data_IF_281364737349
#
_entry.id   IF_281364737349
#
_cell.length_a   1.000
_cell.length_b   1.000
_cell.length_c   1.000
_cell.angle_alpha   90.00
_cell.angle_beta   90.00
_cell.angle_gamma   90.00
#
_symmetry.space_group_name_H-M   'P 1'
#
loop_
_entity.id
_entity.type
_entity.pdbx_description
1 polymer ?
#
# COMPACT_ATOMS: atom_id res chain seq x y z
N UNK A 1 -86.03 20.27 -6.45
CA UNK A 1 -84.96 20.38 -7.04
C UNK A 1 -83.78 20.65 -6.22
N UNK A 2 -82.52 19.66 -6.75
CA UNK A 2 -80.97 20.33 -6.46
C UNK A 2 -81.13 20.89 -4.65
N UNK A 3 -80.34 19.62 -3.78
CA UNK A 3 -79.05 19.40 -3.79
C UNK A 3 -77.81 20.02 -3.32
N UNK A 4 -77.06 19.31 -2.80
CA UNK A 4 -75.95 20.08 -1.92
C UNK A 4 -75.73 19.76 -0.60
N UNK A 5 -75.30 18.37 -0.22
CA UNK A 5 -74.49 18.32 0.71
C UNK A 5 -73.14 17.83 0.22
N UNK A 6 -71.77 18.14 0.93
CA UNK A 6 -70.87 18.23 0.49
C UNK A 6 -70.23 16.67 1.02
N UNK A 7 -69.54 16.31 -0.06
CA UNK A 7 -69.14 14.82 -0.09
C UNK A 7 -67.54 15.49 0.43
N UNK A 8 -66.78 15.35 2.01
CA UNK A 8 -65.91 15.49 2.38
C UNK A 8 -65.11 14.99 1.97
N UNK A 9 -63.90 14.66 0.90
CA UNK A 9 -62.80 14.42 0.75
C UNK A 9 -61.36 14.36 2.24
N UNK A 10 -62.12 12.94 2.34
CA UNK A 10 -60.87 12.94 3.14
C UNK A 10 -59.49 12.57 2.35
N UNK A 11 -58.97 13.27 3.02
CA UNK A 11 -57.31 13.49 2.29
C UNK A 11 -56.62 12.90 3.35
N UNK A 12 -56.51 11.47 3.13
CA UNK A 12 -55.18 10.74 3.79
C UNK A 12 -54.50 11.95 3.99
N UNK A 13 -54.00 12.02 5.26
CA UNK A 13 -52.63 12.67 5.72
C UNK A 13 -51.30 11.42 5.33
N UNK A 14 -50.36 11.83 4.54
CA UNK A 14 -49.39 11.33 4.38
C UNK A 14 -48.84 10.78 5.44
N UNK A 15 -48.96 9.02 5.74
CA UNK A 15 -48.28 8.75 6.64
C UNK A 15 -46.78 8.74 7.43
N UNK A 16 -46.54 9.74 8.20
CA UNK A 16 -45.32 10.71 8.66
C UNK A 16 -44.44 9.48 8.88
N UNK A 17 -43.63 9.54 7.97
CA UNK A 17 -42.22 8.54 8.41
C UNK A 17 -42.03 7.98 9.62
N UNK A 18 -42.28 9.17 10.87
CA UNK A 18 -41.79 9.17 12.08
C UNK A 18 -42.92 8.53 12.59
N UNK A 19 -43.99 7.76 12.00
CA UNK A 19 -45.35 7.05 12.88
C UNK A 19 -44.92 5.57 12.30
N UNK A 20 -43.62 5.39 11.92
CA UNK A 20 -43.20 3.56 11.43
C UNK A 20 -42.70 2.91 12.23
N UNK A 21 -43.03 2.07 12.50
CA UNK A 21 -42.09 1.32 13.82
C UNK A 21 -40.76 1.02 13.94
N UNK A 22 -40.11 1.16 14.99
CA UNK A 22 -38.72 1.14 14.89
C UNK A 22 -37.63 0.51 14.09
N UNK A 23 -38.06 -0.33 14.11
CA UNK A 23 -37.77 -2.18 13.06
C UNK A 23 -37.78 -1.49 11.85
N UNK A 24 -38.95 -1.07 11.46
CA UNK A 24 -39.13 -0.51 10.07
C UNK A 24 -38.28 0.47 9.64
N UNK A 25 -37.91 1.81 10.56
CA UNK A 25 -36.72 2.98 10.32
C UNK A 25 -35.42 2.48 10.39
N UNK A 26 -34.90 1.69 11.04
CA UNK A 26 -33.88 0.54 11.60
C UNK A 26 -33.64 0.24 9.77
N UNK A 27 -34.09 -0.60 9.41
CA UNK A 27 -34.15 -1.42 7.77
C UNK A 27 -33.87 -0.18 7.07
N UNK A 28 -34.93 1.05 7.15
CA UNK A 28 -34.63 2.07 5.73
C UNK A 28 -33.37 2.39 6.08
N UNK A 29 -32.84 2.66 7.40
CA UNK A 29 -31.41 3.14 7.21
C UNK A 29 -29.91 1.90 6.60
N UNK A 30 -30.64 0.84 7.52
CA UNK A 30 -29.58 -0.40 6.91
C UNK A 30 -30.00 -0.28 5.23
N UNK A 31 -31.20 0.37 4.60
CA UNK A 31 -31.29 -0.25 2.96
C UNK A 31 -30.49 1.02 2.37
N UNK A 32 -29.67 1.94 3.33
CA UNK A 32 -28.87 3.30 2.68
C UNK A 32 -27.71 3.09 1.71
N UNK A 33 -27.49 3.58 1.03
CA UNK A 33 -26.19 3.14 -0.10
C UNK A 33 -25.07 3.34 0.36
N UNK A 34 -24.58 4.15 1.00
CA UNK A 34 -23.85 4.36 1.63
C UNK A 34 -23.73 5.17 2.93
N UNK A 35 -22.37 5.03 3.24
CA UNK A 35 -21.97 5.82 5.51
C UNK A 35 -22.66 7.68 5.08
N UNK A 36 -22.07 7.55 4.23
CA UNK A 36 -22.46 9.23 3.79
C UNK A 36 -23.62 10.02 3.45
N UNK A 37 -24.29 9.14 2.95
CA UNK A 37 -26.08 8.83 2.66
C UNK A 37 -26.54 8.84 4.42
N UNK A 38 -25.98 7.50 5.16
CA UNK A 38 -26.70 7.27 6.37
C UNK A 38 -26.27 8.49 7.11
N UNK A 39 -25.04 9.03 7.33
CA UNK A 39 -24.72 10.20 7.58
C UNK A 39 -25.68 11.35 7.74
N UNK A 40 -26.15 11.58 6.53
CA UNK A 40 -26.92 13.13 6.14
C UNK A 40 -28.53 12.43 7.10
N UNK A 41 -29.13 11.07 6.42
CA UNK A 41 -29.88 10.75 6.55
C UNK A 41 -30.26 11.03 8.31
N UNK A 42 -29.01 10.68 9.54
CA UNK A 42 -28.88 10.50 10.87
C UNK A 42 -29.26 12.18 11.39
N UNK A 43 -28.66 13.15 10.66
CA UNK A 43 -28.42 14.80 10.61
C UNK A 43 -29.67 15.31 10.39
N UNK A 44 -30.98 14.34 9.58
CA UNK A 44 -32.29 14.96 9.14
C UNK A 44 -33.18 15.09 10.01
N UNK A 45 -33.00 14.25 10.85
CA UNK A 45 -34.39 14.37 11.96
C UNK A 45 -34.24 13.58 13.05
N UNK A 46 -34.34 14.13 14.24
CA UNK A 46 -34.50 13.36 15.30
C UNK A 46 -35.12 11.99 15.62
N UNK A 47 -36.20 11.34 15.09
CA UNK A 47 -36.24 10.20 14.96
C UNK A 47 -35.43 9.42 14.50
N UNK A 48 -35.01 9.61 13.26
CA UNK A 48 -33.79 8.71 12.29
C UNK A 48 -32.96 8.72 13.40
N UNK A 49 -32.05 9.65 14.02
CA UNK A 49 -30.72 9.67 14.99
C UNK A 49 -31.73 9.08 16.01
N UNK A 50 -32.71 8.66 16.50
CA UNK A 50 -33.00 7.63 17.63
C UNK A 50 -33.41 6.17 17.61
N UNK A 51 -33.48 5.99 15.52
CA UNK A 51 -33.94 4.46 15.05
C UNK A 51 -32.36 3.88 15.53
N UNK A 52 -31.66 4.91 15.04
CA UNK A 52 -30.16 4.72 14.58
C UNK A 52 -29.09 4.63 16.29
N UNK A 53 -29.36 5.36 17.03
CA UNK A 53 -28.71 5.27 17.92
C UNK A 53 -28.57 3.96 18.61
N UNK A 54 -29.86 3.32 18.65
CA UNK A 54 -29.94 2.27 19.45
C UNK A 54 -29.38 0.65 18.79
N UNK A 55 -29.14 0.92 17.46
CA UNK A 55 -28.60 0.01 16.89
C UNK A 55 -27.54 0.37 15.60
N UNK A 56 -26.24 1.13 16.10
CA UNK A 56 -25.42 1.57 15.19
C UNK A 56 -25.06 0.43 14.78
N UNK A 57 -24.04 -0.28 15.33
CA UNK A 57 -23.37 -1.17 14.92
C UNK A 57 -23.84 -1.78 13.60
N UNK A 58 -24.61 -2.98 14.19
CA UNK A 58 -25.53 -3.28 12.72
C UNK A 58 -25.87 -2.82 11.72
N UNK A 59 -26.16 -1.59 12.15
CA UNK A 59 -26.72 -0.54 10.58
C UNK A 59 -25.41 0.11 9.86
N UNK A 60 -24.21 0.04 10.38
CA UNK A 60 -23.09 1.10 10.15
C UNK A 60 -22.60 -0.36 9.00
N UNK A 61 -22.46 -1.47 9.69
CA UNK A 61 -21.51 -2.93 9.11
C UNK A 61 -22.56 -3.53 7.81
N UNK A 62 -24.34 -3.19 8.04
CA UNK A 62 -24.64 -3.73 6.59
C UNK A 62 -24.26 -2.02 5.51
N UNK A 63 -24.53 -1.05 5.92
CA UNK A 63 -24.23 -0.50 5.12
C UNK A 63 -22.43 -0.19 4.66
N UNK A 64 -21.37 -0.18 5.56
CA UNK A 64 -20.28 -0.49 5.00
C UNK A 64 -20.18 -1.51 3.64
N UNK A 65 -20.48 -2.97 4.65
CA UNK A 65 -20.36 -4.13 3.31
C UNK A 65 -20.90 -3.61 1.78
N UNK A 66 -21.77 -2.48 1.53
CA UNK A 66 -21.53 -2.36 0.23
C UNK A 66 -20.52 -1.70 -0.35
N UNK A 67 -19.59 -1.16 0.56
CA UNK A 67 -18.43 -0.13 -0.41
C UNK A 67 -17.53 -1.10 0.24
N UNK A 68 -17.36 -1.65 0.79
CA UNK A 68 -16.26 -2.70 1.39
C UNK A 68 -16.55 -4.25 0.91
N UNK A 69 -16.15 -4.93 0.31
CA UNK A 69 -16.43 -6.44 0.02
C UNK A 69 -16.42 -6.48 1.12
N UNK A 70 -17.20 -8.35 1.66
CA UNK A 70 -17.32 -8.79 3.15
C UNK A 70 -15.67 -9.43 3.37
N UNK A 71 -15.16 -10.01 2.28
CA UNK A 71 -13.86 -10.55 2.25
C UNK A 71 -12.27 -9.92 2.39
N UNK A 72 -12.96 -8.21 2.10
CA UNK A 72 -11.45 -7.27 2.97
C UNK A 72 -11.67 -6.72 4.08
N UNK A 73 -13.49 -6.76 4.52
CA UNK A 73 -13.65 -6.10 5.87
C UNK A 73 -12.76 -6.28 7.00
N UNK A 74 -12.34 -7.74 7.31
CA UNK A 74 -11.45 -7.95 8.10
C UNK A 74 -9.87 -6.84 8.29
N UNK A 75 -9.90 -7.11 6.92
CA UNK A 75 -8.21 -6.54 6.23
C UNK A 75 -8.28 -4.79 7.00
N UNK A 76 -9.44 -4.51 6.28
CA UNK A 76 -10.05 -2.79 6.37
C UNK A 76 -9.64 -2.51 7.99
N UNK A 77 -10.68 -3.22 8.72
CA UNK A 77 -10.49 -3.29 10.11
C UNK A 77 -9.41 -3.14 10.78
N UNK A 78 -8.14 -4.48 10.06
CA UNK A 78 -7.00 -4.57 10.87
C UNK A 78 -5.96 -3.06 10.33
N UNK A 79 -5.69 -2.95 9.14
CA UNK A 79 -5.13 -1.34 8.68
C UNK A 79 -5.41 -0.38 9.44
N UNK A 80 -7.10 -0.16 9.86
CA UNK A 80 -7.54 0.90 10.10
C UNK A 80 -7.07 0.78 11.85
N UNK A 81 -7.31 -0.57 12.45
CA UNK A 81 -6.23 -0.44 13.95
C UNK A 81 -4.79 -0.25 13.72
N UNK A 82 -4.27 -0.70 13.03
CA UNK A 82 -2.46 -0.78 12.38
C UNK A 82 -2.23 0.74 12.62
N UNK A 83 -3.16 1.97 11.68
CA UNK A 83 -2.55 3.45 11.40
C UNK A 83 -2.84 3.99 12.67
N UNK A 84 -3.97 3.59 13.72
CA UNK A 84 -4.51 4.79 15.13
C UNK A 84 -3.60 4.06 16.13
N UNK A 85 -2.75 3.27 15.79
CA UNK A 85 -2.34 2.76 17.30
C UNK A 85 -1.00 3.99 17.40
N UNK A 86 -1.61 4.62 18.59
CA UNK A 86 -0.97 5.89 19.44
C UNK A 86 -1.46 6.13 20.86
N UNK A 87 -0.40 5.66 21.39
CA UNK A 87 0.68 5.38 21.56
C UNK A 87 1.52 4.37 21.39
N UNK A 88 2.07 3.61 20.70
CA UNK A 88 2.37 2.80 19.64
C UNK A 88 3.14 1.50 21.13
N UNK A 89 3.07 0.81 21.57
CA UNK A 89 3.23 -0.42 22.39
C UNK A 89 3.44 -1.93 21.42
N UNK A 90 4.55 -2.44 22.01
CA UNK A 90 4.09 -4.34 21.69
C UNK A 90 3.04 -4.94 22.27
N UNK A 91 2.72 -4.92 22.96
CA UNK A 91 1.35 -5.16 23.62
C UNK A 91 -0.02 -4.70 23.10
N UNK A 92 -0.37 -3.65 22.59
CA UNK A 92 -1.43 -3.24 21.20
C UNK A 92 -1.34 -4.33 20.26
N UNK A 93 -0.20 -3.98 19.69
CA UNK A 93 -0.07 -5.02 18.30
C UNK A 93 -0.14 -6.33 18.58
N UNK A 94 0.52 -7.05 19.96
CA UNK A 94 0.24 -8.86 20.22
C UNK A 94 -1.75 -8.53 19.91
N UNK A 95 -2.51 -7.79 20.90
CA UNK A 95 -3.70 -7.95 21.22
C UNK A 95 -4.88 -7.77 19.94
N UNK A 96 -4.29 -6.62 19.23
CA UNK A 96 -4.77 -6.92 17.53
C UNK A 96 -4.53 -8.18 16.76
N UNK A 97 -3.73 -8.65 16.75
CA UNK A 97 -2.96 -9.40 16.01
C UNK A 97 -3.87 -11.25 16.21
N UNK A 98 -3.89 -11.02 18.30
CA UNK A 98 -4.78 -11.75 18.40
C UNK A 98 -6.12 -12.05 18.05
N UNK A 99 -6.75 -10.59 18.25
CA UNK A 99 -8.02 -10.31 17.44
C UNK A 99 -8.20 -10.77 16.44
N UNK A 100 -7.08 -10.72 15.52
CA UNK A 100 -7.23 -10.80 14.00
C UNK A 100 -7.15 -12.42 13.73
N UNK A 101 -6.17 -13.16 14.47
CA UNK A 101 -5.98 -14.33 14.17
C UNK A 101 -6.74 -15.44 14.63
N UNK A 102 -7.87 -14.89 15.55
CA UNK A 102 -8.73 -15.66 16.29
C UNK A 102 -10.09 -15.18 15.27
N UNK A 103 -9.91 -14.59 14.27
CA UNK A 103 -11.74 -14.28 14.13
C UNK A 103 -12.50 -13.33 14.12
N UNK A 104 -12.32 -12.66 15.43
CA UNK A 104 -13.01 -11.45 16.32
C UNK A 104 -12.80 -10.57 16.09
N UNK A 105 -11.77 -9.81 15.48
CA UNK A 105 -11.40 -8.28 14.68
C UNK A 105 -12.76 -7.35 14.26
N UNK A 106 -13.40 -7.72 13.63
CA UNK A 106 -14.83 -7.14 13.20
C UNK A 106 -16.00 -6.86 13.92
N UNK A 107 -16.06 -7.84 15.09
CA UNK A 107 -16.91 -8.37 15.98
C UNK A 107 -16.74 -7.09 17.06
N UNK A 108 -14.98 -7.26 17.76
CA UNK A 108 -14.15 -6.42 18.35
C UNK A 108 -14.63 -4.74 17.90
N UNK A 109 -14.51 -4.47 16.78
CA UNK A 109 -14.77 -2.87 16.09
C UNK A 109 -15.62 -2.25 16.95
N UNK A 110 -14.75 -1.00 17.32
CA UNK A 110 -15.88 0.36 17.34
C UNK A 110 -17.06 0.83 16.76
N UNK A 111 -17.99 0.59 15.84
CA UNK A 111 -18.36 0.85 14.80
C UNK A 111 -18.85 2.29 14.78
N UNK A 112 -18.98 3.12 14.83
CA UNK A 112 -18.80 4.59 14.73
C UNK A 112 -19.26 5.37 13.40
N UNK A 113 -19.99 6.66 13.00
CA UNK A 113 -20.46 6.70 11.54
C UNK A 113 -18.49 7.39 11.26
N UNK A 114 -17.69 7.81 12.31
CA UNK A 114 -16.35 8.71 12.07
C UNK A 114 -15.32 7.87 11.61
N UNK A 115 -15.45 5.97 12.41
CA UNK A 115 -14.32 5.34 11.86
C UNK A 115 -14.92 4.42 10.55
N UNK A 116 -16.45 4.19 10.40
CA UNK A 116 -16.96 3.50 8.66
C UNK A 116 -16.61 4.72 7.99
N UNK A 117 -16.68 5.85 7.91
CA UNK A 117 -15.96 6.89 7.04
C UNK A 117 -14.63 7.05 6.87
N UNK A 118 -13.86 6.92 7.86
CA UNK A 118 -12.27 6.61 7.55
C UNK A 118 -11.85 5.39 6.89
N UNK A 119 -12.68 4.38 7.24
CA UNK A 119 -12.56 3.30 6.50
C UNK A 119 -12.91 3.21 4.96
N UNK A 120 -13.89 3.64 4.65
CA UNK A 120 -14.76 4.15 3.13
C UNK A 120 -13.18 5.32 2.58
N UNK A 121 -12.98 6.42 2.89
CA UNK A 121 -12.26 6.94 2.22
C UNK A 121 -10.93 5.86 2.44
N UNK A 122 -10.19 5.73 3.51
CA UNK A 122 -8.80 4.68 3.01
C UNK A 122 -9.14 4.12 1.91
N UNK A 123 -10.30 3.00 1.65
CA UNK A 123 -10.51 2.20 0.42
C UNK A 123 -10.52 2.63 -1.03
N UNK A 124 -10.79 4.14 -0.82
CA UNK A 124 -11.02 4.80 -1.85
C UNK A 124 -9.47 4.59 -2.34
N UNK A 125 -8.08 4.52 -2.08
CA UNK A 125 -6.75 4.57 -1.61
C UNK A 125 -6.29 3.20 -2.29
N UNK A 126 -7.18 2.58 -1.73
CA UNK A 126 -6.64 0.97 -2.26
C UNK A 126 -7.27 0.39 -3.25
N UNK A 127 -8.58 1.14 -3.31
CA UNK A 127 -9.17 0.93 -4.84
C UNK A 127 -8.69 1.40 -6.15
N UNK A 128 -8.17 2.47 -5.90
CA UNK A 128 -6.95 3.49 -6.82
C UNK A 128 -5.77 2.31 -7.35
N UNK A 129 -4.89 1.83 -6.31
CA UNK A 129 -4.01 1.26 -6.31
C UNK A 129 -4.23 -0.25 -7.03
N UNK A 130 -5.28 -0.97 -6.41
CA UNK A 130 -5.23 -2.45 -7.10
C UNK A 130 -6.02 -1.92 -8.30
N UNK A 131 -6.53 -0.81 -8.64
CA UNK A 131 -6.83 -1.06 -10.01
C UNK A 131 -5.89 -0.72 -11.42
N UNK A 132 -4.96 0.42 -10.99
CA UNK A 132 -3.67 0.80 -11.18
C UNK A 132 -3.07 -0.28 -11.55
N UNK A 133 -2.46 -1.11 -10.58
CA UNK A 133 -2.17 -2.45 -10.21
C UNK A 133 -2.49 -3.31 -11.25
N UNK A 134 -3.51 -3.48 -11.28
CA UNK A 134 -4.52 -4.77 -12.13
C UNK A 134 -4.00 -4.22 -13.89
N UNK A 135 -4.38 -2.99 -13.97
CA UNK A 135 -4.18 -2.78 -15.10
C UNK A 135 -2.76 -2.95 -15.98
N UNK A 136 -1.57 -2.05 -14.89
CA UNK A 136 -0.16 -2.46 -15.40
C UNK A 136 -0.34 -3.93 -15.96
N UNK A 137 -0.60 -4.89 -14.85
CA UNK A 137 0.02 -6.27 -14.59
C UNK A 137 -0.84 -6.90 -16.04
N UNK A 138 -2.01 -6.25 -16.60
CA UNK A 138 -2.31 -7.01 -17.53
C UNK A 138 -2.25 -5.98 -19.11
N UNK A 139 -1.57 -5.00 -18.94
CA UNK A 139 -0.65 -4.26 -19.66
C UNK A 139 0.06 -4.97 -20.29
N UNK A 140 1.28 -5.80 -19.17
CA UNK A 140 2.50 -6.30 -19.54
C UNK A 140 1.96 -7.62 -20.17
N UNK A 141 1.31 -8.15 -20.02
CA UNK A 141 0.78 -9.62 -20.81
C UNK A 141 0.12 -9.21 -22.38
N UNK A 142 -0.76 -8.23 -22.17
CA UNK A 142 -1.23 -7.97 -23.47
C UNK A 142 -0.30 -7.89 -25.16
N UNK A 143 0.98 -7.81 -24.94
CA UNK A 143 1.32 -8.09 -26.31
C UNK A 143 1.61 -9.37 -26.39
N UNK A 144 1.75 -10.25 -25.31
CA UNK A 144 1.89 -11.91 -25.50
C UNK A 144 0.48 -12.62 -26.44
N UNK A 145 -0.25 -11.52 -26.81
CA UNK A 145 -1.69 -12.20 -27.57
C UNK A 145 -2.56 -12.88 -26.49
N UNK A 146 -2.31 -12.67 -25.09
CA UNK A 146 -3.66 -14.22 -24.24
C UNK A 146 -4.98 -13.29 -24.21
N UNK A 147 -5.65 -13.57 -24.11
CA UNK A 147 -7.31 -13.03 -23.79
C UNK A 147 -7.05 -12.05 -22.51
N UNK A 148 -7.37 -10.71 -22.70
CA UNK A 148 -7.51 -9.91 -21.57
C UNK A 148 -8.98 -9.45 -21.12
N UNK A 149 -9.68 -10.36 -20.04
CA UNK A 149 -10.74 -9.62 -19.76
C UNK A 149 -10.11 -9.06 -18.40
N UNK A 150 -11.62 -8.68 -18.09
CA UNK A 150 -11.10 -7.63 -16.28
C UNK A 150 -11.43 -8.72 -15.09
N UNK A 151 -10.60 -8.32 -14.21
CA UNK A 151 -10.60 -9.11 -13.22
C UNK A 151 -11.81 -9.38 -12.40
N UNK A 152 -11.65 -11.13 -12.16
CA UNK A 152 -13.55 -11.44 -11.41
C UNK A 152 -12.74 -10.69 -9.90
N UNK A 153 -14.39 -10.86 -9.00
CA UNK A 153 -14.09 -10.39 -8.00
C UNK A 153 -12.97 -11.04 -6.74
N UNK A 154 -12.53 -12.21 -7.30
CA UNK A 154 -11.79 -13.01 -6.20
C UNK A 154 -10.11 -12.58 -6.88
N UNK A 155 -10.03 -12.01 -8.26
CA UNK A 155 -8.73 -11.64 -8.20
C UNK A 155 -8.42 -10.17 -7.80
N UNK A 156 -9.30 -9.28 -7.93
CA UNK A 156 -9.59 -7.90 -7.40
C UNK A 156 -9.41 -8.17 -5.95
N UNK A 157 -10.14 -8.63 -5.22
CA UNK A 157 -9.85 -8.98 -3.72
C UNK A 157 -8.75 -9.13 -3.09
N UNK A 158 -7.90 -10.05 -4.05
CA UNK A 158 -6.07 -10.58 -3.74
C UNK A 158 -5.54 -9.30 -3.70
N UNK A 159 -5.68 -8.86 -4.59
CA UNK A 159 -4.65 -7.60 -4.99
C UNK A 159 -5.03 -6.55 -3.88
N UNK A 160 -6.28 -6.26 -3.33
CA UNK A 160 -6.63 -5.19 -2.31
C UNK A 160 -6.04 -5.92 -0.87
N UNK A 161 -6.28 -6.94 -1.39
CA UNK A 161 -6.12 -7.92 0.22
C UNK A 161 -4.46 -7.50 0.52
N UNK A 162 -3.80 -7.49 -0.64
CA UNK A 162 -2.22 -7.45 -0.55
C UNK A 162 -2.08 -5.91 -0.10
N UNK A 163 -2.43 -4.80 -0.47
CA UNK A 163 -2.84 -3.38 -0.25
C UNK A 163 -2.72 -3.04 1.24
N UNK A 164 -4.18 -3.68 1.39
CA UNK A 164 -3.88 -3.75 3.15
C UNK A 164 -3.24 -4.20 3.75
N UNK A 165 -2.61 -5.56 3.71
CA UNK A 165 -1.46 -6.03 4.65
C UNK A 165 -0.08 -5.36 4.30
N UNK A 166 -0.04 -4.99 3.14
CA UNK A 166 1.34 -3.84 2.83
C UNK A 166 1.20 -2.60 3.79
N UNK A 167 0.27 -1.80 4.10
CA UNK A 167 -0.06 -0.87 4.73
C UNK A 167 0.30 -1.54 6.39
N UNK A 168 -0.72 -2.16 6.42
CA UNK A 168 -0.92 -3.15 7.95
C UNK A 168 1.11 -3.19 8.82
N UNK A 169 1.68 -4.14 7.96
CA UNK A 169 2.96 -4.71 8.39
C UNK A 169 3.78 -3.24 7.86
N UNK A 170 3.45 -2.66 7.26
CA UNK A 170 4.78 -1.16 7.92
C UNK A 170 3.98 -0.99 8.64
N UNK A 171 3.23 -0.15 9.33
CA UNK A 171 2.69 -0.34 11.10
C UNK A 171 2.79 -0.61 12.40
N UNK A 172 3.15 -1.65 11.88
CA UNK A 172 3.66 -3.04 12.74
C UNK A 172 5.11 -2.94 13.11
N UNK A 173 5.64 -3.14 11.92
CA UNK A 173 7.16 -3.96 11.97
C UNK A 173 8.21 -2.78 11.55
N UNK A 174 7.36 -1.69 10.81
CA UNK A 174 8.64 -0.64 10.55
C UNK A 174 9.53 -0.43 11.45
N UNK A 175 10.70 0.14 11.12
CA UNK A 175 11.59 0.50 12.39
C UNK A 175 10.81 2.44 12.92
N UNK A 176 11.12 1.94 14.45
CA UNK A 176 10.16 3.53 14.78
C UNK A 176 11.66 4.96 15.10
N UNK A 177 11.72 5.48 14.71
CA UNK A 177 12.51 6.09 15.04
C UNK A 177 12.43 6.20 16.76
N UNK A 178 13.83 6.01 17.06
CA UNK A 178 14.49 6.08 18.20
C UNK A 178 15.10 7.58 18.24
N UNK A 179 15.84 8.45 19.54
CA UNK A 179 15.91 9.54 19.49
C UNK A 179 16.91 9.82 18.64
N UNK A 180 17.76 11.10 18.08
CA UNK A 180 18.47 11.53 17.24
C UNK A 180 19.69 11.12 17.50
N UNK A 181 20.66 10.61 16.26
CA UNK A 181 22.06 10.60 16.21
C UNK A 181 22.60 9.15 15.58
N UNK A 182 23.26 9.15 14.14
CA UNK A 182 24.42 10.40 13.79
C UNK A 182 24.65 10.11 12.70
N UNK A 183 25.63 11.23 11.86
CA UNK A 183 25.41 11.38 10.20
C UNK A 183 26.87 10.62 9.20
N UNK A 184 26.34 10.50 8.32
CA UNK A 184 27.18 10.74 7.05
C UNK A 184 26.51 11.95 6.39
N UNK A 185 27.61 13.19 5.55
CA UNK A 185 27.35 14.24 4.88
C UNK A 185 26.24 15.64 5.77
N UNK A 186 26.59 15.49 6.95
CA UNK A 186 25.60 16.88 7.68
C UNK A 186 24.39 16.91 8.12
N UNK A 187 23.60 16.20 7.74
CA UNK A 187 22.37 15.83 8.59
C UNK A 187 22.07 14.71 9.49
N UNK A 188 21.07 15.36 10.17
CA UNK A 188 21.05 14.66 11.72
C UNK A 188 20.02 13.59 11.45
N UNK A 189 20.18 12.25 11.42
CA UNK A 189 18.89 11.13 11.59
C UNK A 189 18.94 10.60 13.06
N UNK A 190 17.51 10.44 12.89
CA UNK A 190 16.77 9.63 13.82
C UNK A 190 17.66 8.34 13.30
N UNK A 191 18.32 7.73 14.57
CA UNK A 191 18.93 5.90 14.32
C UNK A 191 17.85 5.30 14.48
N UNK A 192 17.11 4.44 13.37
CA UNK A 192 16.47 3.52 13.48
C UNK A 192 16.80 2.78 14.32
N UNK A 193 15.26 2.97 15.53
CA UNK A 193 15.59 1.73 16.75
C UNK A 193 15.26 0.52 16.29
N UNK A 194 16.20 -0.18 16.50
CA UNK A 194 15.87 -1.89 16.31
C UNK A 194 14.59 -1.84 16.42
N UNK A 195 13.67 -3.05 15.33
CA UNK A 195 12.58 -3.67 15.44
C UNK A 195 12.08 -3.76 16.90
N UNK A 196 11.14 -3.41 17.40
CA UNK A 196 10.95 -3.47 18.77
C UNK A 196 10.30 -4.96 18.64
N UNK A 197 10.14 -5.79 18.13
CA UNK A 197 9.99 -7.42 17.37
C UNK A 197 10.94 -7.40 16.54
N UNK A 198 12.05 -8.64 17.32
CA UNK A 198 13.24 -9.75 16.43
C UNK A 198 12.45 -9.98 15.27
N UNK A 199 13.30 -10.92 14.27
CA UNK A 199 13.09 -11.53 13.10
C UNK A 199 11.81 -12.37 13.00
N UNK A 200 12.66 -13.46 13.88
CA UNK A 200 11.73 -14.63 14.43
C UNK A 200 10.52 -14.74 15.26
N UNK A 201 10.50 -13.11 16.10
CA UNK A 201 9.57 -13.03 16.89
C UNK A 201 8.41 -12.45 15.79
N UNK A 202 8.63 -11.94 14.88
CA UNK A 202 7.72 -11.26 13.61
C UNK A 202 7.46 -12.43 12.97
N UNK A 203 8.37 -13.63 12.20
CA UNK A 203 8.17 -14.26 11.96
C UNK A 203 6.86 -15.46 12.81
N UNK A 204 7.20 -15.66 13.87
CA UNK A 204 6.25 -16.35 14.71
C UNK A 204 4.96 -16.01 15.07
N UNK A 205 4.92 -14.45 14.98
CA UNK A 205 3.39 -13.57 15.20
C UNK A 205 2.90 -13.21 14.09
N UNK A 206 3.49 -13.39 12.89
CA UNK A 206 2.56 -12.97 11.62
C UNK A 206 2.95 -13.32 10.27
N UNK A 207 4.44 -13.45 10.10
CA UNK A 207 4.26 -14.07 8.37
C UNK A 207 4.44 -15.31 8.27
N UNK A 208 4.70 -16.04 9.92
CA UNK A 208 4.71 -17.67 9.85
C UNK A 208 3.31 -18.52 10.00
N UNK A 209 1.92 -17.25 9.81
CA UNK A 209 0.52 -17.58 9.85
C UNK A 209 -0.07 -17.26 8.50
N UNK A 210 0.73 -16.98 7.80
CA UNK A 210 0.66 -16.84 6.24
C UNK A 210 0.82 -18.05 5.22
N UNK A 211 0.67 -18.54 4.29
CA UNK A 211 1.14 -19.23 3.03
C UNK A 211 2.09 -18.04 2.08
N UNK A 212 3.30 -18.99 1.93
CA UNK A 212 4.33 -18.35 0.87
C UNK A 212 3.99 -17.60 -0.02
N UNK A 213 2.86 -18.19 -0.78
CA UNK A 213 1.90 -17.04 -1.85
C UNK A 213 0.95 -16.02 -1.90
N UNK A 214 0.84 -15.75 -0.38
CA UNK A 214 0.07 -14.39 0.36
C UNK A 214 1.11 -13.45 0.84
N UNK A 215 2.15 -13.98 1.03
CA UNK A 215 3.86 -13.21 1.63
C UNK A 215 4.14 -12.40 -0.25
N UNK A 216 4.05 -13.26 -1.29
CA UNK A 216 4.22 -12.88 -2.35
C UNK A 216 3.69 -11.82 -2.93
N UNK A 217 2.70 -12.41 -3.06
CA UNK A 217 1.41 -10.80 -2.91
C UNK A 217 1.65 -10.12 -2.33
N UNK A 218 2.11 -9.69 -1.62
CA UNK A 218 2.29 -8.18 -1.12
C UNK A 218 3.73 -8.04 -0.88
N UNK A 219 4.51 -8.91 -1.61
CA UNK A 219 6.03 -8.27 -1.80
C UNK A 219 6.02 -7.43 -3.75
N UNK A 220 5.07 -8.11 -4.26
CA UNK A 220 4.46 -7.56 -5.47
C UNK A 220 3.64 -6.17 -5.69
N UNK A 221 3.08 -6.18 -4.61
CA UNK A 221 2.12 -4.75 -4.70
C UNK A 221 3.25 -3.97 -3.93
N UNK A 222 4.20 -4.09 -2.99
CA UNK A 222 5.16 -3.38 -2.39
C UNK A 222 6.04 -2.72 -3.61
N UNK A 223 6.64 -3.70 -4.21
CA UNK A 223 7.55 -3.62 -5.46
C UNK A 223 6.66 -2.86 -6.52
N UNK A 224 5.63 -3.15 -6.99
CA UNK A 224 4.79 -2.16 -7.26
C UNK A 224 4.51 -0.52 -7.05
N UNK A 225 4.52 -0.61 -5.58
CA UNK A 225 4.57 0.81 -5.45
C UNK A 225 5.59 1.90 -5.10
N UNK A 226 6.91 1.32 -5.12
CA UNK A 226 7.74 1.67 -5.17
C UNK A 226 8.23 2.24 -6.51
N UNK A 227 7.71 1.01 -7.46
CA UNK A 227 8.03 1.11 -9.17
C UNK A 227 7.43 3.24 -9.30
N UNK A 228 6.06 2.65 -9.12
CA UNK A 228 4.88 3.45 -9.66
C UNK A 228 5.10 5.05 -8.85
N UNK A 229 5.83 5.34 -8.01
CA UNK A 229 6.26 6.00 -7.28
C UNK A 229 7.54 6.96 -7.50
N UNK A 230 8.46 6.27 -8.40
CA UNK A 230 9.49 6.54 -8.93
C UNK A 230 9.74 7.64 -9.69
N UNK A 231 9.39 7.75 -10.41
CA UNK A 231 9.35 8.73 -11.89
C UNK A 231 9.10 9.85 -11.04
N UNK A 232 7.79 10.12 -10.54
CA UNK A 232 7.44 11.68 -9.60
C UNK A 232 8.58 11.81 -8.89
N UNK A 233 9.23 10.97 -7.99
CA UNK A 233 10.05 11.14 -6.71
C UNK A 233 11.55 11.41 -7.21
N UNK A 234 12.28 10.81 -8.59
CA UNK A 234 13.17 10.74 -9.23
C UNK A 234 13.37 12.28 -9.67
N UNK A 235 11.93 12.40 -10.28
CA UNK A 235 12.24 13.77 -11.07
C UNK A 235 12.49 15.16 -10.26
N UNK A 236 11.59 15.38 -9.19
CA UNK A 236 11.37 16.40 -8.07
C UNK A 236 13.38 15.52 -6.89
N UNK A 237 13.86 14.42 -6.78
CA UNK A 237 14.85 14.84 -6.25
C UNK A 237 16.12 15.00 -6.84
N UNK A 238 16.10 14.69 -8.27
CA UNK A 238 17.02 15.25 -9.05
C UNK A 238 16.91 16.52 -10.00
N UNK A 239 15.89 17.94 -9.12
CA UNK A 239 15.93 19.08 -9.73
C UNK A 239 15.74 19.60 -8.05
N UNK A 240 15.26 19.32 -7.50
CA UNK A 240 15.02 20.36 -5.69
C UNK A 240 16.69 19.96 -5.06
N UNK A 241 17.03 21.37 -5.25
CA UNK A 241 18.35 22.15 -4.35
C UNK A 241 18.45 21.96 -3.12
N UNK A 242 17.06 21.35 -2.48
CA UNK A 242 17.73 21.28 -0.86
C UNK A 242 17.80 19.81 -0.30
N UNK A 243 16.41 19.34 -2.07
CA UNK A 243 16.60 17.29 -1.41
C UNK A 243 17.96 17.15 -2.01
N UNK A 244 19.11 17.98 -2.92
CA UNK A 244 20.27 17.67 -3.27
C UNK A 244 21.20 17.90 -2.54
N UNK A 245 20.96 18.95 -1.54
CA UNK A 245 21.78 19.01 -0.83
C UNK A 245 21.80 17.99 0.52
N UNK A 246 21.12 17.61 0.38
CA UNK A 246 20.31 16.22 1.76
C UNK A 246 20.90 14.88 0.76
N UNK A 247 21.42 14.98 -0.40
CA UNK A 247 21.93 13.96 -1.29
C UNK A 247 21.12 12.68 -1.45
N UNK A 248 20.01 13.23 -1.53
CA UNK A 248 18.48 12.40 -2.02
C UNK A 248 19.17 11.55 -3.31
N UNK A 249 19.26 10.29 -3.21
CA UNK A 249 19.36 9.66 -4.51
C UNK A 249 18.29 9.95 -5.65
N UNK A 250 18.09 9.97 -7.18
CA UNK A 250 17.28 10.05 -7.56
C UNK A 250 17.21 8.84 -8.68
N UNK A 251 18.27 7.93 -8.91
CA UNK A 251 18.14 6.93 -10.12
C UNK A 251 17.97 6.01 -10.05
N UNK A 252 17.36 5.62 -9.07
CA UNK A 252 16.98 4.03 -8.66
C UNK A 252 15.26 4.05 -9.14
N UNK A 253 14.59 3.11 -9.90
CA UNK A 253 12.92 3.08 -10.53
C UNK A 253 12.65 1.86 -10.03
N UNK A 254 13.67 0.80 -9.12
CA UNK A 254 12.91 -0.46 -8.67
C UNK A 254 13.68 -1.08 -7.52
N UNK A 255 13.21 -1.92 -6.64
CA UNK A 255 13.61 -1.90 -5.13
C UNK A 255 14.80 -2.75 -5.12
N UNK A 256 15.11 -3.97 -6.33
CA UNK A 256 16.27 -4.37 -6.28
C UNK A 256 17.49 -3.34 -6.94
N UNK A 257 17.21 -2.00 -7.38
CA UNK A 257 18.14 -0.98 -7.54
C UNK A 257 18.46 -0.34 -6.24
N UNK A 258 17.30 -0.52 -5.08
CA UNK A 258 17.78 0.06 -3.86
C UNK A 258 18.74 -0.24 -2.67
N UNK A 259 19.23 -1.33 -3.59
CA UNK A 259 20.36 -1.21 -2.31
C UNK A 259 21.50 -0.85 -2.39
N UNK A 260 22.11 0.46 -3.40
CA UNK A 260 22.67 2.07 -3.04
C UNK A 260 21.27 3.11 -3.80
N UNK A 261 20.30 2.90 -3.35
CA UNK A 261 19.11 3.69 -3.49
C UNK A 261 18.68 4.21 -2.07
N UNK A 262 17.71 5.85 -2.66
CA UNK A 262 17.05 6.30 -1.69
C UNK A 262 16.61 5.97 -0.50
N UNK A 263 17.06 6.58 1.03
CA UNK A 263 16.47 5.98 1.74
C UNK A 263 15.60 6.66 2.50
N UNK A 264 15.19 8.58 1.17
CA UNK A 264 13.98 8.69 1.74
C UNK A 264 13.27 8.60 0.99
N UNK A 265 12.96 7.76 0.06
CA UNK A 265 12.38 7.17 -0.91
C UNK A 265 11.26 5.98 -0.33
N UNK A 266 12.56 5.45 0.58
CA UNK A 266 11.95 4.36 0.84
C UNK A 266 11.29 4.67 2.57
N UNK A 267 11.97 6.05 3.06
CA UNK A 267 10.59 6.42 4.04
C UNK A 267 9.41 7.18 3.58
N UNK A 268 9.38 7.21 2.32
CA UNK A 268 8.25 8.28 1.61
C UNK A 268 7.41 6.66 1.34
N UNK A 269 7.50 5.89 1.00
CA UNK A 269 7.24 4.52 1.13
C UNK A 269 6.11 4.31 2.30
N UNK A 270 6.72 4.30 3.45
CA UNK A 270 6.32 4.27 4.53
C UNK A 270 5.58 5.23 5.35
N UNK A 271 5.13 6.49 4.62
CA UNK A 271 4.27 7.44 4.91
C UNK A 271 2.24 6.60 4.88
N UNK A 272 2.42 5.93 3.60
CA UNK A 272 1.39 5.19 3.40
C UNK A 272 0.80 5.34 2.44
N UNK A 273 -0.60 4.36 1.81
CA UNK A 273 -1.50 4.36 0.73
C UNK A 273 -2.16 5.99 0.43
N UNK A 274 -2.62 6.43 1.29
CA UNK A 274 -3.21 7.51 1.04
C UNK A 274 -2.17 8.71 0.69
N UNK A 275 -1.12 8.71 1.27
CA UNK A 275 0.01 10.11 0.77
C UNK A 275 0.66 9.58 -0.20
N UNK A 276 0.61 7.89 -0.52
CA UNK A 276 1.11 7.85 -2.30
C UNK A 276 -0.05 8.65 -2.66
N UNK A 277 -1.48 7.90 -2.62
CA UNK A 277 -1.96 8.38 -3.82
C UNK A 277 -2.51 10.05 -4.04
N UNK A 278 -2.25 10.17 -2.99
CA UNK A 278 -2.04 11.84 -3.34
C UNK A 278 -1.25 12.48 -4.27
N UNK A 279 0.20 11.84 -3.56
CA UNK A 279 1.32 11.86 -4.28
C UNK A 279 1.47 11.36 -6.10
N UNK A 280 0.45 10.61 -6.40
CA UNK A 280 0.65 9.85 -7.51
C UNK A 280 -0.29 11.05 -8.50
N UNK A 281 -1.36 11.41 -7.78
CA UNK A 281 -2.74 11.74 -8.61
C UNK A 281 -2.38 13.11 -8.39
N UNK A 282 -1.77 13.76 -7.85
CA UNK A 282 -0.93 15.47 -8.16
C UNK A 282 -0.53 15.84 -9.55
N UNK A 283 -0.47 16.80 -9.94
CA UNK A 283 -0.32 16.67 -11.78
C UNK A 283 1.31 17.62 -11.58
N UNK A 284 1.56 18.41 -10.95
CA UNK A 284 2.86 19.82 -10.92
C UNK A 284 3.87 19.38 -9.38
N UNK A 285 4.50 19.14 -10.16
CA UNK A 285 6.53 19.34 -8.79
C UNK A 285 5.71 19.67 -7.53
N UNK A 286 5.52 21.03 -7.41
CA UNK A 286 5.68 21.71 -6.88
C UNK A 286 4.27 21.73 -5.43
N UNK A 287 3.01 21.14 -5.77
CA UNK A 287 2.59 20.38 -5.21
C UNK A 287 3.03 19.24 -4.34
N UNK A 288 3.82 18.23 -5.55
CA UNK A 288 4.33 17.07 -4.66
C UNK A 288 5.93 16.99 -3.86
N UNK A 289 6.59 18.07 -3.46
CA UNK A 289 7.35 19.01 -2.80
C UNK A 289 7.49 19.19 -1.53
N UNK A 290 5.97 19.76 -1.41
CA UNK A 290 5.04 19.79 0.23
C UNK A 290 5.02 18.52 0.49
N UNK A 291 4.73 16.91 0.20
CA UNK A 291 4.82 15.81 0.53
C UNK A 291 6.09 15.17 0.70
N UNK A 292 7.41 15.68 -0.41
CA UNK A 292 8.99 15.10 -0.22
C UNK A 292 9.66 15.82 0.49
N UNK A 293 9.32 16.96 1.24
CA UNK A 293 10.37 17.07 2.28
C UNK A 293 10.78 16.86 3.07
N UNK A 294 11.77 17.22 2.93
CA UNK A 294 13.60 16.32 4.00
C UNK A 294 12.76 16.69 5.59
N UNK A 295 12.34 17.88 5.93
CA UNK A 295 11.86 18.16 7.63
C UNK A 295 11.23 16.83 7.72
N UNK A 296 10.09 16.78 7.13
CA UNK A 296 9.02 15.85 7.07
C UNK A 296 9.20 14.10 6.60
N UNK A 297 10.01 13.81 5.79
CA UNK A 297 10.58 12.52 5.31
C UNK A 297 11.44 11.58 6.10
N UNK A 298 10.66 10.78 6.79
CA UNK A 298 11.79 9.45 7.11
C UNK A 298 12.90 8.90 6.46
N UNK A 299 13.53 9.06 7.38
CA UNK A 299 14.76 8.13 6.26
C UNK A 299 14.20 6.82 6.83
N UNK A 300 14.62 5.63 5.51
CA UNK A 300 14.15 4.58 6.53
C UNK A 300 15.33 3.58 5.83
N UNK A 301 16.08 2.60 6.17
CA UNK A 301 16.47 1.40 5.38
C UNK A 301 15.68 0.10 5.51
N UNK A 302 14.72 0.28 6.21
CA UNK A 302 13.66 -0.74 6.07
C UNK A 302 12.73 -0.63 4.90
N UNK A 303 13.08 -1.70 3.88
CA UNK A 303 12.02 -2.08 2.93
C UNK A 303 11.29 -3.37 2.96
N UNK A 304 9.88 -3.60 2.66
CA UNK A 304 9.32 -5.34 2.85
C UNK A 304 10.07 -6.00 2.48
N UNK A 305 9.99 -5.66 1.05
CA UNK A 305 10.13 -6.64 0.56
C UNK A 305 11.67 -7.86 0.77
N UNK A 306 12.47 -6.97 1.13
CA UNK A 306 14.29 -7.05 1.43
C UNK A 306 13.86 -8.00 3.03
N UNK A 307 12.90 -7.55 3.87
CA UNK A 307 12.28 -7.87 5.18
C UNK A 307 11.41 -9.39 5.01
N UNK A 308 10.70 -9.66 3.94
CA UNK A 308 10.38 -10.92 3.48
C UNK A 308 11.30 -11.63 3.37
N UNK A 309 12.08 -11.41 2.38
CA UNK A 309 13.24 -12.31 1.82
C UNK A 309 13.99 -12.28 3.32
N UNK A 310 14.64 -11.83 3.92
CA UNK A 310 15.37 -12.38 5.27
C UNK A 310 14.33 -13.22 5.73
N UNK A 311 13.01 -12.71 5.88
CA UNK A 311 12.14 -13.53 7.23
C UNK A 311 12.32 -15.02 6.62
N UNK A 312 11.91 -15.34 5.44
CA UNK A 312 11.88 -16.82 4.28
C UNK A 312 13.08 -17.02 4.35
N UNK A 313 14.48 -16.86 4.52
CA UNK A 313 15.72 -17.46 4.76
C UNK A 313 15.90 -17.73 6.06
N UNK A 314 15.31 -16.91 7.24
CA UNK A 314 15.41 -17.39 8.47
C UNK A 314 14.41 -18.64 8.98
N UNK A 315 13.20 -18.26 8.41
CA UNK A 315 12.26 -19.93 8.27
C UNK A 315 12.52 -20.84 8.28
N UNK A 316 13.17 -21.01 7.57
CA UNK A 316 13.29 -22.35 6.81
C UNK A 316 14.50 -23.42 7.30
N UNK A 317 15.06 -22.75 7.84
CA UNK A 317 16.09 -23.51 8.73
C UNK A 317 17.21 -24.86 8.09
N UNK A 318 17.48 -25.66 8.86
CA UNK A 318 18.06 -27.01 7.61
C UNK A 318 17.61 -27.34 6.25
N UNK A 319 16.15 -27.02 5.84
CA UNK A 319 15.92 -27.51 5.14
C UNK A 319 15.56 -26.28 4.23
N UNK A 320 16.48 -25.41 3.96
CA UNK A 320 16.66 -23.81 3.64
C UNK A 320 17.63 -24.04 2.55
N UNK A 321 18.41 -25.23 1.76
CA UNK A 321 19.28 -25.15 0.56
C UNK A 321 18.89 -26.56 0.08
N UNK A 322 17.54 -26.76 0.28
CA UNK A 322 16.80 -28.25 -0.91
C UNK A 322 15.48 -27.50 -1.49
N UNK A 323 15.75 -27.90 -2.64
CA UNK A 323 14.75 -27.66 -3.89
C UNK A 323 13.07 -28.26 -3.17
N UNK A 324 12.53 -27.56 -3.62
CA UNK A 324 11.15 -27.07 -3.83
C UNK A 324 11.02 -28.97 -4.04
N UNK A 325 11.13 -29.55 -5.69
CA UNK A 325 10.81 -30.54 -6.22
C UNK A 325 11.28 -32.16 -5.45
N UNK A 326 12.74 -31.75 -4.57
CA UNK A 326 13.33 -32.78 -3.67
C UNK A 326 13.11 -33.36 -2.08
N UNK A 327 11.30 -32.16 -2.01
CA UNK A 327 10.63 -32.60 -0.27
C UNK A 327 10.04 -33.62 -0.21
N UNK A 328 9.99 -33.85 0.64
CA UNK A 328 8.63 -35.09 1.24
C UNK A 328 7.56 -34.17 1.23
N UNK A 329 6.09 -35.09 1.54
CA UNK A 329 5.23 -34.31 1.68
C UNK A 329 4.84 -33.92 3.30
N UNK A 330 5.55 -34.44 4.14
CA UNK A 330 5.75 -33.92 5.44
C UNK A 330 6.23 -32.70 5.39
N UNK A 331 7.51 -32.65 4.52
CA UNK A 331 8.60 -31.40 4.21
C UNK A 331 8.10 -30.20 3.62
N UNK A 332 6.76 -30.40 2.41
CA UNK A 332 6.24 -29.32 2.01
C UNK A 332 5.09 -28.58 2.91
N UNK A 333 4.53 -29.41 4.01
CA UNK A 333 3.88 -29.27 4.87
C UNK A 333 4.24 -28.33 5.97
N UNK A 334 5.80 -28.41 6.09
CA UNK A 334 6.05 -27.91 7.34
C UNK A 334 6.83 -26.16 6.19
N UNK A 335 6.92 -26.48 5.20
CA UNK A 335 7.63 -24.92 5.04
C UNK A 335 7.01 -24.24 3.90
N UNK A 336 5.61 -24.84 3.39
CA UNK A 336 4.29 -24.35 2.57
C UNK A 336 3.11 -24.38 3.17
N UNK A 337 3.33 -23.26 4.40
CA UNK A 337 2.44 -22.95 6.00
C UNK A 337 0.96 -22.99 4.55
N UNK A 338 -0.20 -23.49 5.57
CA UNK A 338 -1.48 -23.36 4.75
C UNK A 338 -2.26 -21.51 5.03
N UNK A 339 -3.23 -21.40 3.99
CA UNK A 339 -3.45 -20.39 3.44
C UNK A 339 -4.00 -19.56 4.48
N UNK A 340 -4.01 -18.41 5.36
CA UNK A 340 -4.63 -17.56 6.00
C UNK A 340 -5.47 -17.08 5.41
N UNK A 341 -5.48 -16.59 4.35
CA UNK A 341 -7.07 -16.05 4.10
C UNK A 341 -8.06 -17.01 3.41
N UNK A 342 -9.28 -16.98 3.10
CA UNK A 342 -10.23 -17.68 2.16
C UNK A 342 -10.38 -17.22 1.38
N UNK A 343 -9.93 -18.23 0.32
CA UNK A 343 -9.43 -18.38 -1.19
C UNK A 343 -9.82 -19.90 -1.53
N UNK A 344 -10.86 -19.69 -2.03
CA UNK A 344 -11.24 -20.76 -2.83
C UNK A 344 -10.41 -21.80 -3.94
N UNK A 345 -9.87 -20.19 -4.96
CA UNK A 345 -9.24 -20.71 -5.91
C UNK A 345 -7.61 -21.38 -5.81
N UNK A 346 -7.41 -22.04 -6.35
CA UNK A 346 -6.27 -23.02 -6.34
C UNK A 346 -4.98 -22.04 -6.64
N UNK A 347 -5.19 -20.83 -7.78
CA UNK A 347 -4.61 -20.56 -8.78
C UNK A 347 -2.83 -19.78 -8.30
N UNK A 348 -3.44 -19.11 -6.82
CA UNK A 348 -2.06 -18.64 -6.76
C UNK A 348 -1.19 -19.26 -6.26
N UNK A 349 -1.87 -20.37 -5.40
CA UNK A 349 -0.50 -21.60 -5.18
C UNK A 349 -0.30 -22.46 -6.55
N UNK A 350 -1.06 -22.53 -7.23
CA UNK A 350 -0.14 -23.54 -8.62
C UNK A 350 0.87 -22.82 -9.30
N UNK A 351 0.53 -21.81 -9.35
CA UNK A 351 1.47 -20.23 -9.71
C UNK A 351 2.58 -20.17 -9.08
N UNK A 352 2.70 -20.64 -8.18
CA UNK A 352 3.43 -20.31 -7.00
C UNK A 352 4.29 -21.36 -7.12
N UNK A 353 3.88 -23.14 -7.28
CA UNK A 353 4.32 -23.84 -7.06
C UNK A 353 5.14 -24.13 -8.04
N UNK A 354 4.28 -24.02 -9.35
CA UNK A 354 5.18 -23.66 -10.96
C UNK A 354 6.13 -22.82 -10.86
N UNK A 355 6.15 -21.88 -10.29
CA UNK A 355 7.71 -20.41 -10.57
C UNK A 355 8.94 -21.19 -9.63
N UNK A 356 8.41 -21.85 -8.62
CA UNK A 356 9.63 -22.80 -7.20
C UNK A 356 9.77 -23.59 -7.59
N UNK A 357 9.38 -24.57 -8.31
CA UNK A 357 9.62 -26.27 -8.32
C UNK A 357 10.97 -26.39 -8.37
N UNK A 358 12.23 -25.57 -9.06
CA UNK A 358 13.63 -25.57 -8.97
C UNK A 358 13.79 -24.80 -8.25
N UNK A 359 13.17 -24.04 -7.40
CA UNK A 359 13.58 -22.87 -6.63
C UNK A 359 14.02 -23.55 -5.36
N UNK A 360 14.76 -23.17 -4.35
CA UNK A 360 15.20 -23.72 -2.76
C UNK A 360 14.39 -22.90 -2.39
N UNK A 361 13.90 -23.82 -0.81
CA UNK A 361 12.95 -23.44 -0.19
C UNK A 361 13.54 -21.89 1.23
N UNK A 362 14.54 -21.07 0.93
CA UNK A 362 15.08 -19.97 1.11
C UNK A 362 14.34 -18.77 -0.21
N UNK A 363 13.97 -18.98 -1.09
CA UNK A 363 13.68 -18.23 -2.24
C UNK A 363 12.17 -18.04 -2.58
N UNK A 364 11.48 -18.55 -1.54
CA UNK A 364 10.01 -19.07 -1.51
C UNK A 364 9.34 -17.33 -1.45
N UNK A 365 9.93 -16.64 -1.29
CA UNK A 365 8.93 -15.33 -1.07
C UNK A 365 10.34 -14.21 -1.14
N UNK A 366 9.96 -13.27 -2.43
CA UNK A 366 10.56 -12.38 -2.91
C UNK A 366 12.15 -12.25 -3.28
N UNK A 367 12.06 -13.94 -3.95
CA UNK A 367 13.26 -13.68 -4.62
C UNK A 367 13.24 -12.71 -5.79
N UNK A 368 14.45 -12.62 -5.84
CA UNK A 368 15.13 -11.88 -7.24
C UNK A 368 15.31 -11.84 -8.55
N UNK A 369 14.94 -13.86 -8.52
CA UNK A 369 15.26 -14.18 -9.68
C UNK A 369 13.35 -14.44 -10.32
N UNK A 370 12.41 -14.16 -9.38
CA UNK A 370 10.81 -14.38 -9.72
C UNK A 370 10.66 -12.64 -9.66
N UNK A 371 11.45 -11.50 -9.76
CA UNK A 371 10.51 -10.18 -9.85
C UNK A 371 10.24 -9.81 -10.71
N UNK A 372 10.41 -10.04 -12.44
CA UNK A 372 9.17 -10.25 -13.18
C UNK A 372 7.70 -10.83 -13.52
N UNK A 373 7.94 -12.12 -12.58
CA UNK A 373 6.66 -12.64 -12.29
C UNK A 373 6.06 -12.08 -11.52
N UNK A 374 6.78 -11.37 -10.26
CA UNK A 374 5.86 -10.82 -9.68
C UNK A 374 4.90 -9.14 -10.14
N UNK A 375 5.93 -8.40 -11.16
CA UNK A 375 5.34 -7.52 -11.90
C UNK A 375 4.32 -7.84 -12.95
N UNK A 376 3.86 -8.84 -13.04
CA UNK A 376 2.67 -8.91 -13.82
C UNK A 376 1.77 -9.65 -13.18
N UNK A 377 1.91 -10.17 -11.50
CA UNK A 377 0.91 -10.44 -10.38
C UNK A 377 1.10 -12.04 -11.23
N UNK A 378 1.87 -12.91 -11.34
CA UNK A 378 1.56 -14.30 -11.40
C UNK A 378 0.84 -15.30 -9.93
N UNK A 379 1.00 -14.51 -8.99
CA UNK A 379 0.50 -15.33 -7.86
C UNK A 379 -1.11 -14.17 -7.60
N UNK A 380 -1.34 -13.46 -8.50
CA UNK A 380 -3.03 -12.84 -8.14
C UNK A 380 -4.17 -13.31 -8.86
N UNK A 381 -3.86 -14.17 -9.95
CA UNK A 381 -4.65 -15.13 -11.29
C UNK A 381 -5.49 -15.86 -10.61
N UNK A 382 -6.37 -15.83 -11.33
CA UNK A 382 -7.42 -17.35 -10.87
C UNK A 382 -6.77 -18.14 -11.72
N UNK A 383 -7.02 -19.68 -11.52
CA UNK A 383 -6.83 -20.80 -11.83
C UNK A 383 -6.99 -20.77 -13.40
N UNK A 384 -8.20 -20.61 -13.34
CA UNK A 384 -9.12 -20.64 -15.06
C UNK A 384 -8.06 -19.98 -15.50
N UNK A 385 -8.09 -18.33 -15.39
CA UNK A 385 -7.06 -17.14 -16.40
C UNK A 385 -5.52 -18.27 -16.57
N UNK A 386 -5.15 -18.68 -15.36
CA UNK A 386 -3.54 -19.19 -15.35
C UNK A 386 -3.64 -20.26 -16.64
N UNK A 387 -4.50 -21.16 -16.48
CA UNK A 387 -4.50 -22.10 -17.79
C UNK A 387 -4.86 -21.48 -19.30
N UNK A 388 -5.96 -20.87 -19.21
CA UNK A 388 -5.74 -20.22 -20.42
C UNK A 388 -4.49 -19.54 -20.81
N UNK A 389 -3.65 -18.79 -20.13
CA UNK A 389 -2.32 -18.34 -20.22
C UNK A 389 -1.38 -19.47 -20.63
N UNK A 390 -1.34 -20.68 -19.94
CA UNK A 390 -0.37 -21.88 -19.83
C UNK A 390 -0.08 -22.22 -21.17
N UNK A 391 -2.14 -22.75 -22.06
CA UNK A 391 -2.38 -23.33 -23.42
C UNK A 391 -1.64 -22.54 -24.44
N UNK A 392 -1.46 -21.39 -24.13
CA UNK A 392 -0.92 -20.51 -25.61
C UNK A 392 0.00 -20.35 -25.42
N UNK A 393 1.21 -20.90 -24.27
CA UNK A 393 2.80 -21.35 -24.93
C UNK A 393 3.43 -19.77 -23.97
N UNK A 394 2.79 -19.66 -22.75
CA UNK A 394 3.58 -19.01 -22.00
C UNK A 394 4.03 -17.83 -21.76
N UNK A 395 3.51 -16.56 -20.73
CA UNK A 395 4.09 -15.20 -20.53
C UNK A 395 5.66 -15.59 -19.66
N UNK A 396 6.51 -16.56 -19.56
CA UNK A 396 7.04 -17.16 -18.28
C UNK A 396 8.37 -17.11 -19.14
N UNK A 397 8.61 -16.35 -19.77
CA UNK A 397 10.25 -16.07 -20.50
C UNK A 397 10.61 -14.80 -18.93
N UNK A 398 11.52 -14.77 -18.30
CA UNK A 398 11.59 -13.69 -18.14
C UNK A 398 12.26 -12.57 -18.60
N UNK A 399 12.10 -11.77 -19.03
CA UNK A 399 12.83 -10.63 -19.67
C UNK A 399 13.77 -10.35 -18.94
N UNK A 400 14.89 -10.34 -19.87
CA UNK A 400 16.04 -10.14 -19.88
C UNK A 400 16.96 -9.17 -18.86
N UNK A 401 17.07 -9.30 -17.37
CA UNK A 401 17.08 -8.52 -16.19
C UNK A 401 17.78 -7.34 -17.02
N UNK A 402 17.89 -6.28 -16.44
CA UNK A 402 18.75 -4.44 -16.78
C UNK A 402 20.05 -5.17 -15.60
N UNK A 403 21.09 -5.30 -16.66
CA UNK A 403 22.49 -5.55 -15.61
C UNK A 403 22.37 -4.61 -14.84
N UNK A 404 23.30 -4.95 -13.50
CA UNK A 404 23.38 -4.35 -12.21
C UNK A 404 24.26 -2.97 -12.71
N UNK A 405 25.23 -3.87 -13.77
CA UNK A 405 25.62 -2.43 -14.09
C UNK A 405 25.35 -0.91 -14.29
N UNK A 406 24.60 -1.43 -15.43
CA UNK A 406 23.50 -0.23 -15.86
C UNK A 406 23.01 0.60 -14.84
N UNK A 407 22.73 -0.20 -13.15
CA UNK A 407 21.90 0.65 -12.20
C UNK A 407 23.34 1.24 -11.84
N UNK A 408 24.66 1.11 -11.91
CA UNK A 408 25.57 1.32 -11.57
C UNK A 408 26.05 2.62 -11.81
N UNK A 409 25.92 2.55 -13.48
CA UNK A 409 26.40 3.71 -14.13
C UNK A 409 25.38 5.14 -13.77
N UNK A 410 24.07 4.75 -14.04
CA UNK A 410 23.07 5.51 -13.08
C UNK A 410 23.32 6.34 -12.09
N UNK A 411 23.58 5.46 -11.35
CA UNK A 411 24.22 6.29 -9.74
C UNK A 411 25.35 7.36 -9.98
N UNK A 412 26.21 6.65 -10.55
CA UNK A 412 27.37 7.61 -10.57
C UNK A 412 27.36 8.97 -11.65
N UNK A 413 26.56 8.33 -12.29
CA UNK A 413 26.43 9.71 -13.40
C UNK A 413 25.92 11.22 -12.41
N UNK A 414 24.52 10.72 -11.17
CA UNK A 414 24.14 11.61 -11.07
C UNK A 414 25.25 11.96 -9.62
N UNK A 415 26.12 11.85 -9.60
CA UNK A 415 26.76 12.19 -8.36
C UNK A 415 27.66 13.86 -8.27
N UNK A 416 27.68 13.56 -9.84
CA UNK A 416 28.33 15.39 -9.58
C UNK A 416 26.93 16.62 -10.05
N UNK A 417 25.97 16.35 -10.14
CA UNK A 417 24.52 16.72 -9.98
C UNK A 417 24.34 16.83 -8.62
N UNK A 418 24.43 16.06 -7.67
CA UNK A 418 23.94 16.12 -6.26
C UNK A 418 25.21 17.25 -5.49
N UNK A 419 26.43 16.98 -6.37
CA UNK A 419 27.24 17.83 -5.37
C UNK A 419 27.14 19.79 -5.84
N UNK A 420 26.66 19.53 -7.46
CA UNK A 420 26.43 20.80 -8.04
C UNK A 420 25.13 21.47 -6.90
N UNK A 421 24.18 20.87 -6.75
CA UNK A 421 23.42 21.48 -6.02
C UNK A 421 23.55 21.49 -4.38
N UNK A 422 24.33 21.05 -4.14
CA UNK A 422 25.36 21.07 -2.91
C UNK A 422 25.88 22.58 -2.22
N UNK A 423 26.35 22.73 -3.32
CA UNK A 423 27.27 24.05 -3.09
C UNK A 423 25.95 25.40 -3.49
N UNK A 424 24.80 25.13 -4.52
CA UNK A 424 24.06 26.14 -4.83
C UNK A 424 23.69 26.22 -3.29
N UNK A 425 22.96 25.00 -2.49
CA UNK A 425 22.16 24.90 -1.16
C UNK A 425 23.06 25.69 -0.01
N UNK A 426 24.25 25.45 -0.49
CA UNK A 426 25.53 26.42 0.74
C UNK A 426 25.54 27.92 0.69
N UNK A 427 25.31 28.52 -0.85
CA UNK A 427 25.37 29.53 -1.20
C UNK A 427 23.70 30.27 -0.76
N UNK A 428 22.96 29.78 -0.86
CA UNK A 428 21.41 30.26 -0.04
C UNK A 428 20.53 29.74 -1.57
N UNK A 429 21.23 29.14 -2.28
CA UNK A 429 19.53 28.31 -3.37
C UNK A 429 18.55 28.02 -2.46
N UNK A 430 17.58 27.97 -3.13
CA UNK A 430 16.20 27.10 -2.76
C UNK A 430 15.72 27.21 -4.47
N UNK A 431 15.02 25.92 -3.94
CA UNK A 431 13.98 25.97 -4.93
C UNK A 431 14.37 24.68 -6.97
N UNK A 432 14.00 25.08 -7.73
CA UNK A 432 14.00 23.50 -8.79
C UNK A 432 15.48 24.32 -9.74
N UNK A 433 16.07 23.41 -9.99
CA UNK A 433 17.61 23.08 -10.65
C UNK A 433 17.28 22.15 -11.96
N UNK A 434 17.19 22.84 -12.96
CA UNK A 434 17.27 21.51 -14.28
C UNK A 434 18.67 21.73 -14.96
N UNK A 435 19.16 22.40 -14.25
CA UNK A 435 20.84 22.07 -15.31
C UNK A 435 21.44 23.78 -16.05
N UNK A 436 19.69 24.82 -16.64
CA UNK A 436 19.79 25.45 -17.50
C UNK A 436 19.34 26.69 -16.64
N UNK A 437 17.91 26.76 -16.27
CA UNK A 437 16.87 27.23 -16.64
C UNK A 437 17.66 27.80 -14.69
N UNK A 438 17.43 28.94 -14.35
CA UNK A 438 17.03 29.54 -12.99
C UNK A 438 15.99 30.53 -12.15
N UNK A 439 15.02 30.63 -13.47
CA UNK A 439 14.12 31.23 -12.97
C UNK A 439 12.91 30.80 -11.81
N UNK A 440 13.18 29.34 -11.39
CA UNK A 440 12.65 28.82 -10.21
C UNK A 440 13.55 28.94 -8.69
N UNK A 441 14.56 29.27 -8.83
CA UNK A 441 15.44 29.75 -7.86
C UNK A 441 15.78 30.58 -7.16
N UNK A 442 15.23 30.57 -5.89
CA UNK A 442 15.41 31.95 -4.98
C UNK A 442 16.38 31.24 -3.92
N UNK A 443 17.56 33.32 -4.29
CA UNK A 443 18.53 33.10 -3.05
C UNK A 443 18.35 34.08 -1.39
N UNK A 444 18.32 33.03 -0.51
CA UNK A 444 17.90 33.67 0.92
C UNK A 444 18.65 34.51 1.19
N UNK A 445 20.28 34.55 0.71
CA UNK A 445 21.09 35.37 1.44
C UNK A 445 21.62 36.47 0.67
N UNK A 446 20.70 37.11 0.18
CA UNK A 446 20.92 38.20 -0.39
C UNK A 446 21.48 37.90 -2.07
N UNK A 447 20.76 39.39 -2.89
CA UNK A 447 21.53 38.86 -4.47
C UNK A 447 22.92 38.85 -4.30
N UNK A 448 23.03 37.50 -5.15
CA UNK A 448 24.60 37.26 -5.45
C UNK A 448 24.46 38.52 -6.92
N UNK A 449 26.14 38.22 -7.23
CA UNK A 449 26.69 38.85 -8.52
C UNK A 449 26.13 37.55 -9.65
N UNK A 450 25.62 38.83 -11.15
CA UNK A 450 25.44 37.90 -12.11
C UNK A 450 26.65 36.49 -12.17
N UNK A 451 28.19 37.06 -11.90
CA UNK A 451 29.04 36.17 -12.34
C UNK A 451 29.03 35.10 -11.17
N UNK A 452 28.85 35.52 -10.04
CA UNK A 452 28.83 34.36 -8.45
C UNK A 452 27.44 33.35 -9.43
N UNK A 453 26.40 33.77 -10.00
CA UNK A 453 25.50 32.99 -10.52
C UNK A 453 25.57 32.28 -11.36
N UNK A 454 25.94 32.41 -12.64
CA UNK A 454 26.96 32.09 -13.83
C UNK A 454 28.03 30.85 -13.65
N UNK A 455 28.80 30.92 -12.22
CA UNK A 455 29.38 30.04 -12.06
C UNK A 455 28.65 28.93 -10.96
N UNK A 456 27.77 29.15 -10.14
CA UNK A 456 26.70 28.33 -9.11
C UNK A 456 26.29 27.60 -10.19
N UNK A 457 25.83 28.17 -11.78
CA UNK A 457 24.51 27.19 -12.03
C UNK A 457 25.37 26.39 -13.86
N UNK A 458 26.76 26.89 -14.20
CA UNK A 458 27.44 26.13 -14.77
C UNK A 458 28.11 25.31 -14.18
#
# INVERSE_FOLDING_TARGET
MSSWTGAAAMISSPSSFHALPLECRQQILCDLPDIQSLKSAILSHSALYAAFYNYQSPIILQVIQRQIPADLLAYAVLCSHARNIEPWTRTKVLDILDLYFNRRLVESFQWTIRAALDLVKFHESVTFFANDYIDNALGLVAPLNFPIHAPSETEWCRVARAFYLQETIGHFFCFRNGGERWITGGIRYARPCPSEFHHREKFDIFFGKHAPWEMEQVGAVNEYLYWRISPAFNTIAAHDVELGYHTVYFSDRETWEAFMGSQHKRGFLLRGLTTLHQFVIRANHQSRIELVSVRNSRCSNWLLVNELEFLQRFAVGPLGGMFYRDLTAEQVDEVVRKPFAHDSDCGPRQAWQWAHNDARCYQYICDKEHRELRRFGYVMWDSQRLEQWRDLGGPFQVPQQEDDARAGRRWMAMWPLIEKRRKMYEHGARGWWDGENAEEIRWIHGEKSPETRRRLLQ
#
